data_IF_268648766974
#
_entry.id   IF_268648766974
#
_cell.length_a   1.000
_cell.length_b   1.000
_cell.length_c   1.000
_cell.angle_alpha   90.00
_cell.angle_beta   90.00
_cell.angle_gamma   90.00
#
_symmetry.space_group_name_H-M   'P 1'
#
loop_
_entity.id
_entity.type
_entity.pdbx_description
1 polymer ?
#
# COMPACT_ATOMS: atom_id res chain seq x y z
N UNK A 1 46.28 -2.22 20.79
CA UNK A 1 45.45 -2.73 19.69
C UNK A 1 43.77 -3.10 20.37
N UNK A 2 44.02 -3.17 22.04
CA UNK A 2 42.24 -3.31 22.06
C UNK A 2 41.45 -2.08 22.61
N UNK A 3 42.40 -1.61 22.92
CA UNK A 3 41.15 -0.01 23.74
C UNK A 3 40.86 0.66 22.51
N UNK A 4 40.86 0.52 20.95
CA UNK A 4 39.92 1.18 20.55
C UNK A 4 38.69 0.40 20.08
N UNK A 5 38.62 -1.01 20.24
CA UNK A 5 37.77 -1.79 19.88
C UNK A 5 36.64 -1.94 20.74
N UNK A 6 36.82 -1.66 22.66
CA UNK A 6 36.08 -1.37 23.75
C UNK A 6 35.28 0.33 23.83
N UNK A 7 35.98 1.37 22.81
CA UNK A 7 35.54 2.27 22.53
C UNK A 7 33.77 2.53 21.59
N UNK A 8 34.24 1.61 20.51
CA UNK A 8 33.26 1.61 19.65
C UNK A 8 32.07 0.48 20.05
N UNK A 9 32.64 -0.03 21.78
CA UNK A 9 30.85 -1.37 21.64
C UNK A 9 30.70 -0.17 22.41
N UNK A 10 31.00 0.74 23.52
CA UNK A 10 30.36 1.54 24.79
C UNK A 10 29.72 3.09 23.68
N UNK A 11 30.29 3.42 23.00
CA UNK A 11 29.05 4.29 21.91
C UNK A 11 28.01 3.64 21.63
N UNK A 12 28.06 2.74 21.08
CA UNK A 12 27.11 1.53 20.45
C UNK A 12 25.98 1.38 21.47
N UNK A 13 26.52 1.30 22.07
CA UNK A 13 25.32 0.67 23.82
C UNK A 13 24.92 1.89 24.38
N UNK A 14 25.51 3.05 23.89
CA UNK A 14 25.28 4.53 24.77
C UNK A 14 24.27 5.40 23.38
N UNK A 15 24.14 4.46 22.20
CA UNK A 15 23.11 5.04 21.21
C UNK A 15 22.12 3.78 21.42
N UNK A 16 21.65 3.06 21.48
CA UNK A 16 20.65 1.83 21.58
C UNK A 16 20.01 2.47 23.06
N UNK A 17 20.39 2.73 24.14
CA UNK A 17 19.62 3.21 24.90
C UNK A 17 19.03 4.90 24.71
N UNK A 18 19.51 5.42 23.79
CA UNK A 18 19.08 6.78 23.84
C UNK A 18 17.64 6.75 22.71
N UNK A 19 17.36 5.60 21.85
CA UNK A 19 16.03 5.28 21.52
C UNK A 19 15.00 4.56 22.02
N UNK A 20 14.98 4.64 23.19
CA UNK A 20 13.97 4.09 24.32
C UNK A 20 12.87 5.06 24.79
N UNK A 21 13.12 6.41 24.36
CA UNK A 21 12.34 7.57 24.99
C UNK A 21 11.59 8.40 24.19
N UNK A 22 11.45 7.63 22.38
CA UNK A 22 10.37 8.58 21.47
C UNK A 22 9.27 7.80 22.27
N UNK A 23 8.85 8.90 23.11
CA UNK A 23 7.20 8.33 22.98
C UNK A 23 6.51 8.69 21.77
N UNK A 24 5.68 7.49 21.48
CA UNK A 24 5.20 7.91 20.37
C UNK A 24 3.73 8.84 20.77
N UNK A 25 3.64 9.56 19.81
CA UNK A 25 2.41 10.64 19.79
C UNK A 25 0.87 10.03 20.85
N UNK A 26 1.09 10.66 22.02
CA UNK A 26 -0.39 10.34 22.45
C UNK A 26 -1.54 10.97 21.82
N UNK A 27 -1.70 10.87 20.61
CA UNK A 27 -2.58 11.22 19.78
C UNK A 27 -4.01 10.30 20.26
N UNK A 28 -5.44 11.17 20.70
CA UNK A 28 -6.15 10.50 21.18
C UNK A 28 -7.11 9.68 20.13
N UNK A 29 -6.54 8.75 19.46
CA UNK A 29 -7.37 7.87 18.54
C UNK A 29 -8.61 7.76 19.18
N UNK A 30 -9.62 8.37 19.11
CA UNK A 30 -11.17 7.92 19.74
C UNK A 30 -11.41 6.93 18.58
N UNK A 31 -11.45 5.39 19.10
CA UNK A 31 -11.77 4.34 18.41
C UNK A 31 -13.22 4.34 18.50
N UNK A 32 -14.03 4.92 17.18
CA UNK A 32 -15.37 5.14 16.66
C UNK A 32 -15.40 3.57 17.11
N UNK A 33 -16.39 2.84 17.74
CA UNK A 33 -17.07 1.30 18.11
C UNK A 33 -17.47 1.16 16.92
N UNK A 34 -17.26 0.14 15.93
CA UNK A 34 -17.42 -0.84 14.93
C UNK A 34 -19.19 -1.02 15.26
N UNK A 35 -20.01 -1.06 16.09
CA UNK A 35 -21.36 -1.24 16.45
C UNK A 35 -21.97 -0.01 15.80
N UNK A 36 -21.81 1.20 15.55
CA UNK A 36 -22.71 2.26 15.32
C UNK A 36 -22.97 2.43 13.81
N UNK A 37 -21.50 2.14 13.06
CA UNK A 37 -21.54 2.56 11.90
C UNK A 37 -22.07 1.89 10.50
N UNK A 38 -23.82 1.20 11.05
CA UNK A 38 -23.96 0.74 9.65
C UNK A 38 -24.66 1.98 8.84
N UNK A 39 -24.10 2.48 8.01
CA UNK A 39 -24.63 2.98 7.11
C UNK A 39 -25.29 2.03 6.14
N UNK A 40 -26.64 1.69 6.65
CA UNK A 40 -27.91 1.51 5.76
C UNK A 40 -27.23 2.13 4.13
N UNK A 41 -26.77 1.90 3.75
CA UNK A 41 -26.83 2.47 2.11
C UNK A 41 -28.23 1.52 1.24
N UNK A 42 -29.39 2.06 1.83
CA UNK A 42 -30.41 1.78 0.82
C UNK A 42 -30.12 2.04 -0.59
N UNK A 43 -29.78 1.47 -1.60
CA UNK A 43 -29.05 1.11 -2.80
C UNK A 43 -30.03 2.35 -3.49
N UNK A 44 -29.93 3.43 -3.69
CA UNK A 44 -30.29 4.15 -4.43
C UNK A 44 -30.10 3.75 -6.24
N UNK A 45 -31.74 3.70 -6.29
CA UNK A 45 -31.84 2.83 -7.71
C UNK A 45 -31.46 3.35 -8.93
N UNK A 46 -30.20 4.41 -8.88
CA UNK A 46 -29.40 4.96 -10.01
C UNK A 46 -27.57 4.25 -9.98
N UNK A 47 -27.86 3.40 -8.79
CA UNK A 47 -25.93 2.70 -8.65
C UNK A 47 -26.05 2.21 -9.99
N UNK A 48 -25.00 2.23 -10.65
CA UNK A 48 -24.30 1.06 -11.39
C UNK A 48 -23.61 -0.12 -10.38
N UNK A 49 -24.20 -0.89 -10.58
CA UNK A 49 -23.14 -2.16 -9.72
C UNK A 49 -21.96 -2.60 -10.56
N UNK A 50 -21.06 -1.67 -10.19
CA UNK A 50 -19.38 -1.94 -10.59
C UNK A 50 -19.08 -3.24 -10.09
N UNK A 51 -18.96 -4.17 -10.29
CA UNK A 51 -18.32 -5.74 -10.20
C UNK A 51 -16.96 -5.94 -9.95
N UNK A 52 -16.44 -6.49 -9.61
CA UNK A 52 -15.00 -6.78 -9.72
C UNK A 52 -14.39 -7.33 -10.98
N UNK A 53 -15.17 -7.88 -11.96
CA UNK A 53 -15.23 -8.71 -13.04
C UNK A 53 -14.93 -7.20 -14.17
N UNK A 54 -16.08 -6.55 -14.06
CA UNK A 54 -15.58 -5.03 -14.89
C UNK A 54 -13.90 -4.58 -14.41
N UNK A 55 -13.85 -3.91 -13.18
CA UNK A 55 -12.61 -3.97 -12.84
C UNK A 55 -11.37 -4.62 -12.99
N UNK A 56 -11.89 -5.73 -13.12
CA UNK A 56 -10.95 -6.64 -13.63
C UNK A 56 -10.79 -6.72 -15.56
N UNK A 57 -11.41 -6.35 -16.08
CA UNK A 57 -11.61 -5.84 -17.69
C UNK A 57 -10.47 -4.50 -17.72
N UNK A 58 -10.76 -3.25 -16.52
CA UNK A 58 -10.60 -2.40 -16.77
C UNK A 58 -9.00 -2.08 -16.54
N UNK A 59 -8.50 -2.84 -15.23
CA UNK A 59 -6.86 -3.27 -15.76
C UNK A 59 -6.33 -4.08 -16.62
N UNK A 60 -7.12 -5.07 -17.09
CA UNK A 60 -6.45 -5.58 -18.60
C UNK A 60 -6.38 -4.61 -19.84
N UNK A 61 -7.55 -3.50 -20.08
CA UNK A 61 -7.68 -2.96 -20.94
C UNK A 61 -7.04 -1.30 -20.98
N UNK A 62 -6.91 -0.62 -19.88
CA UNK A 62 -6.14 0.80 -19.63
C UNK A 62 -4.39 0.49 -19.39
N UNK A 63 -4.32 -0.74 -17.88
CA UNK A 63 -2.88 -0.45 -17.44
C UNK A 63 -1.93 -1.82 -18.24
N UNK A 64 -2.82 -3.10 -18.42
CA UNK A 64 -1.51 -4.29 -19.14
C UNK A 64 -1.03 -3.85 -20.56
N UNK A 65 -1.58 -2.82 -21.16
CA UNK A 65 -1.02 -2.82 -22.50
C UNK A 65 0.40 -1.94 -21.98
N UNK A 66 0.94 -1.26 -20.98
CA UNK A 66 2.03 -1.13 -21.07
C UNK A 66 2.90 -1.55 -19.36
N UNK A 67 1.88 -2.04 -18.51
CA UNK A 67 2.41 -3.15 -17.57
C UNK A 67 1.83 -4.45 -17.78
N UNK A 68 3.13 -5.06 -18.28
CA UNK A 68 3.06 -6.90 -18.22
C UNK A 68 4.27 -6.91 -18.99
N UNK A 69 4.68 -8.29 -18.69
CA UNK A 69 6.03 -9.07 -18.44
C UNK A 69 6.52 -8.64 -19.90
N UNK A 70 6.34 -8.05 -20.53
CA UNK A 70 7.21 -7.60 -21.85
C UNK A 70 7.60 -6.52 -21.82
N UNK A 71 6.80 -5.42 -21.57
CA UNK A 71 6.59 -4.33 -21.98
C UNK A 71 7.85 -3.57 -20.39
N UNK A 72 6.92 -4.18 -19.37
CA UNK A 72 7.90 -4.01 -17.61
C UNK A 72 7.64 -2.61 -17.35
N UNK A 73 6.70 -1.08 -18.05
CA UNK A 73 6.72 -0.16 -17.69
C UNK A 73 6.84 0.41 -15.70
N UNK A 74 7.65 1.32 -15.70
CA UNK A 74 7.48 1.66 -14.41
C UNK A 74 7.49 0.67 -13.31
N UNK A 75 8.69 -0.96 -13.38
CA UNK A 75 8.90 -1.61 -12.94
C UNK A 75 7.67 -2.72 -12.69
N UNK A 76 6.86 -2.99 -13.42
CA UNK A 76 5.30 -3.76 -12.62
C UNK A 76 4.66 -4.12 -14.10
N UNK A 77 4.25 -5.40 -13.84
CA UNK A 77 3.20 -6.30 -14.59
C UNK A 77 2.16 -6.60 -14.12
N UNK A 78 1.05 -6.52 -14.62
CA UNK A 78 0.05 -6.64 -14.36
C UNK A 78 -0.65 -7.83 -15.41
N UNK A 79 -0.20 -8.87 -15.89
CA UNK A 79 -0.49 -10.05 -16.81
C UNK A 79 -0.59 -11.28 -15.47
N UNK A 80 -2.35 -11.81 -16.02
CA UNK A 80 -2.59 -11.99 -14.77
C UNK A 80 -3.32 -11.55 -14.01
N UNK A 81 -3.59 -10.02 -13.84
CA UNK A 81 -3.73 -9.90 -12.34
C UNK A 81 -5.29 -9.66 -12.37
N UNK A 82 -5.91 -10.09 -11.39
CA UNK A 82 -7.19 -10.41 -10.74
C UNK A 82 -8.04 -9.27 -9.48
N UNK A 83 -9.01 -8.53 -10.23
CA UNK A 83 -9.01 -7.69 -9.11
C UNK A 83 -9.65 -8.20 -7.77
N UNK A 84 -10.33 -9.52 -7.86
CA UNK A 84 -10.98 -9.67 -7.04
C UNK A 84 -10.03 -10.57 -5.84
N UNK A 85 -8.76 -11.18 -6.72
CA UNK A 85 -7.91 -12.01 -5.69
C UNK A 85 -6.70 -10.50 -5.40
N UNK A 86 -6.69 -9.41 -5.55
CA UNK A 86 -6.24 -8.41 -5.21
C UNK A 86 -5.15 -8.40 -3.86
N UNK A 87 -5.75 -8.95 -2.94
CA UNK A 87 -5.03 -9.82 -1.45
C UNK A 87 -4.12 -10.68 -1.11
N UNK A 88 -4.41 -11.17 -2.34
CA UNK A 88 -2.69 -12.72 -3.02
C UNK A 88 -2.01 -11.52 -3.54
N UNK A 89 -2.21 -10.70 -4.06
CA UNK A 89 -0.93 -9.91 -5.04
C UNK A 89 -1.35 -8.35 -4.13
N UNK A 90 -1.27 -8.61 -2.99
CA UNK A 90 -0.68 -6.83 -2.12
C UNK A 90 0.24 -6.28 -2.43
N UNK A 91 1.26 -7.02 -2.75
CA UNK A 91 2.29 -5.85 -3.21
C UNK A 91 2.32 -4.77 -4.54
N UNK A 92 1.55 -5.79 -5.68
CA UNK A 92 1.33 -5.61 -6.93
C UNK A 92 -0.07 -4.48 -6.71
N UNK A 93 -0.92 -4.82 -6.00
CA UNK A 93 -2.33 -4.03 -5.85
C UNK A 93 -1.86 -2.45 -5.63
N UNK A 94 -1.07 -2.49 -4.40
CA UNK A 94 -0.79 -1.28 -3.36
C UNK A 94 0.57 -0.31 -4.48
N UNK A 95 1.36 -1.23 -5.30
CA UNK A 95 2.07 -0.23 -5.97
C UNK A 95 1.30 0.12 -6.91
N UNK A 96 0.06 -0.35 -7.58
CA UNK A 96 -0.42 -0.19 -8.77
C UNK A 96 -1.17 1.23 -8.26
N UNK A 97 -1.60 1.13 -6.81
CA UNK A 97 -2.93 2.50 -6.04
C UNK A 97 -1.56 3.36 -6.02
N UNK A 98 -0.67 2.92 -5.42
CA UNK A 98 0.64 4.41 -5.36
C UNK A 98 0.83 5.03 -6.65
N UNK A 99 0.97 3.95 -7.60
CA UNK A 99 1.97 5.02 -8.39
C UNK A 99 0.90 5.78 -9.61
N UNK A 100 -0.39 5.29 -9.42
CA UNK A 100 -1.56 6.30 -9.58
C UNK A 100 -1.91 7.43 -9.23
N UNK A 101 -1.76 7.11 -7.53
CA UNK A 101 -2.50 8.46 -6.62
C UNK A 101 -0.80 9.23 -7.03
N UNK A 102 0.16 9.11 -7.08
CA UNK A 102 1.52 9.74 -7.27
C UNK A 102 0.99 10.68 -8.96
N UNK A 103 0.29 10.08 -9.57
CA UNK A 103 0.14 11.04 -10.88
C UNK A 103 1.22 10.08 -11.86
N UNK A 104 2.60 9.48 -11.41
CA UNK A 104 2.77 8.76 -12.22
C UNK A 104 2.80 7.99 -13.51
N UNK A 105 1.29 7.33 -13.88
CA UNK A 105 0.26 6.95 -14.57
C UNK A 105 -0.51 7.49 -14.69
N UNK A 106 -0.88 7.61 -16.18
CA UNK A 106 -0.42 7.38 -17.07
C UNK A 106 0.22 8.45 -17.51
N UNK A 107 1.83 8.45 -18.02
CA UNK A 107 2.80 9.37 -18.37
C UNK A 107 2.44 10.17 -19.62
N UNK A 108 2.16 11.14 -19.46
CA UNK A 108 2.40 12.52 -20.63
C UNK A 108 2.80 12.09 -21.86
#
# INVERSE_FOLDING_TARGET
>A
MNTLTTALVAIGAALLLAVQTVDPDSGSYEVVSPAERTVAFAGDPGTIDVTTEDLTTLVQQYCQVCHNDVMMTGNMSLTGFDVAAAPERAETAEGMIRKLRAGMMPPK
#
